data_IF_787853622825
#
_entry.id   IF_787853622825
#
_cell.length_a   1.000
_cell.length_b   1.000
_cell.length_c   1.000
_cell.angle_alpha   90.00
_cell.angle_beta   90.00
_cell.angle_gamma   90.00
#
_symmetry.space_group_name_H-M   'P 1'
#
loop_
_entity.id
_entity.type
_entity.pdbx_description
1 polymer ?
#
# COMPACT_ATOMS: atom_id res chain seq x y z
N UNK A 1 -12.04 8.38 24.70
CA UNK A 1 -11.99 8.48 23.27
C UNK A 1 -10.68 9.22 23.17
N UNK A 2 -9.69 8.14 22.72
CA UNK A 2 -8.46 8.42 21.78
C UNK A 2 -8.43 8.86 20.69
N UNK A 3 -8.15 10.16 20.80
CA UNK A 3 -7.80 10.97 19.71
C UNK A 3 -6.78 11.41 19.19
N UNK A 4 -6.47 10.26 17.96
CA UNK A 4 -5.24 10.05 16.96
C UNK A 4 -5.01 11.73 16.15
N UNK A 5 -3.99 12.51 16.66
CA UNK A 5 -3.91 13.71 16.13
C UNK A 5 -2.11 13.87 15.36
N UNK A 6 -1.77 13.21 14.55
CA UNK A 6 -0.54 13.20 13.92
C UNK A 6 -0.19 12.14 12.85
N UNK A 7 -0.44 11.35 12.34
CA UNK A 7 -0.48 9.81 12.07
C UNK A 7 0.91 9.27 11.37
N UNK A 8 2.18 10.44 11.95
CA UNK A 8 3.34 10.52 11.28
C UNK A 8 4.37 9.92 12.14
N UNK A 9 5.30 8.81 12.00
CA UNK A 9 6.21 8.70 12.60
C UNK A 9 7.71 9.19 12.00
N UNK A 10 8.49 10.15 13.26
CA UNK A 10 9.86 10.46 12.32
C UNK A 10 10.73 9.95 12.67
N UNK A 11 11.50 9.21 11.84
CA UNK A 11 13.15 9.49 12.58
C UNK A 11 14.35 10.10 11.72
N UNK A 12 15.27 10.01 12.99
CA UNK A 12 16.26 10.98 12.16
C UNK A 12 17.39 9.63 10.95
N UNK A 13 17.68 10.20 10.14
CA UNK A 13 18.06 9.65 8.84
C UNK A 13 19.36 8.43 9.26
N UNK A 14 20.07 9.02 10.37
CA UNK A 14 21.39 8.19 10.58
C UNK A 14 20.29 7.06 11.55
N UNK A 15 19.39 6.62 12.23
CA UNK A 15 18.51 5.95 12.81
C UNK A 15 18.08 5.15 11.91
N UNK A 16 17.22 5.93 10.74
CA UNK A 16 16.79 5.00 9.89
C UNK A 16 17.94 4.13 9.01
N UNK A 17 19.12 4.81 8.59
CA UNK A 17 20.07 3.91 8.01
C UNK A 17 20.50 2.83 8.97
N UNK A 18 20.93 3.11 10.21
CA UNK A 18 21.19 1.92 11.12
C UNK A 18 19.96 0.97 10.85
N UNK A 19 18.34 0.99 11.08
CA UNK A 19 17.90 0.19 11.15
C UNK A 19 17.44 -0.49 9.77
N UNK A 20 18.11 -0.17 9.06
CA UNK A 20 18.05 -1.04 7.91
C UNK A 20 19.03 -1.68 7.18
N UNK A 21 19.87 -1.14 8.11
CA UNK A 21 21.39 -2.10 7.64
C UNK A 21 21.12 -3.80 8.92
N UNK A 22 20.09 -3.42 10.02
CA UNK A 22 20.11 -4.98 10.99
C UNK A 22 19.15 -5.58 9.66
N UNK A 23 19.23 -7.14 9.55
CA UNK A 23 18.40 -8.24 8.99
C UNK A 23 17.17 -8.34 9.87
N UNK A 24 16.90 -7.98 10.92
CA UNK A 24 15.50 -8.04 11.76
C UNK A 24 14.88 -7.27 11.81
N UNK A 25 15.40 -6.29 11.64
CA UNK A 25 14.40 -4.66 11.10
C UNK A 25 14.19 -4.12 10.00
N UNK A 26 15.25 -4.81 8.92
CA UNK A 26 14.92 -4.74 7.61
C UNK A 26 13.84 -5.17 6.64
N UNK A 27 13.50 -6.46 7.38
CA UNK A 27 12.76 -7.18 7.01
C UNK A 27 10.94 -7.10 7.53
N UNK A 28 11.13 -5.81 8.93
CA UNK A 28 9.87 -5.41 8.83
C UNK A 28 9.48 -3.94 8.30
N UNK A 29 10.70 -3.33 8.10
CA UNK A 29 10.62 -2.13 7.50
C UNK A 29 9.90 -2.42 6.03
N UNK A 30 10.52 -3.65 5.36
CA UNK A 30 9.99 -3.66 3.81
C UNK A 30 8.27 -3.83 3.84
N UNK A 31 8.17 -4.95 4.94
CA UNK A 31 6.82 -5.06 5.36
C UNK A 31 5.78 -4.14 5.50
N UNK A 32 6.23 -2.79 5.86
CA UNK A 32 5.84 -1.67 6.27
C UNK A 32 5.70 -1.23 4.97
N UNK A 33 6.67 -0.56 4.40
CA UNK A 33 6.50 -0.14 3.37
C UNK A 33 5.54 -0.70 1.90
N UNK A 34 5.81 -2.02 1.78
CA UNK A 34 5.16 -2.97 1.12
C UNK A 34 3.38 -3.02 1.26
N UNK A 35 2.88 -2.41 2.67
CA UNK A 35 1.72 -2.33 3.20
C UNK A 35 1.40 -0.92 2.56
N UNK A 36 1.98 0.17 2.75
CA UNK A 36 1.36 1.37 2.30
C UNK A 36 1.05 1.66 0.89
N UNK A 37 2.41 0.89 0.46
CA UNK A 37 2.31 0.90 -1.48
C UNK A 37 0.99 0.57 -1.50
N UNK A 38 0.66 -0.67 -1.07
CA UNK A 38 -0.97 -1.28 -1.40
C UNK A 38 -1.83 -0.48 -1.37
N UNK A 39 -1.74 0.38 0.15
CA UNK A 39 -3.11 0.95 0.43
C UNK A 39 -3.14 2.39 -0.41
N UNK A 40 -1.83 2.84 -0.63
CA UNK A 40 -1.95 3.99 -1.76
C UNK A 40 -2.10 3.67 -3.20
N UNK A 41 -2.00 2.53 -3.67
CA UNK A 41 -2.88 1.32 -4.83
C UNK A 41 -4.06 1.51 -4.52
N UNK A 42 -4.52 1.08 -3.64
CA UNK A 42 -6.24 0.62 -3.37
C UNK A 42 -6.89 2.36 -3.34
N UNK A 43 -6.05 3.14 -2.51
CA UNK A 43 -6.90 4.49 -2.66
C UNK A 43 -6.81 5.39 -4.43
N UNK A 44 -6.05 5.47 -4.94
CA UNK A 44 -5.40 5.49 -6.18
C UNK A 44 -6.24 4.87 -7.28
N UNK A 45 -6.66 3.62 -7.17
CA UNK A 45 -7.27 2.76 -8.27
C UNK A 45 -8.83 3.77 -8.04
N UNK A 46 -9.65 4.09 -8.94
CA UNK A 46 -10.50 4.65 -8.97
C UNK A 46 -12.10 3.14 -9.08
N UNK A 47 -11.49 2.35 -9.69
CA UNK A 47 -12.06 1.00 -9.51
C UNK A 47 -11.23 -0.33 -9.60
N UNK A 48 -11.44 -0.79 -7.92
CA UNK A 48 -11.06 -2.77 -8.42
C UNK A 48 -12.11 -3.34 -9.09
N UNK A 49 -11.16 -3.35 -10.18
CA UNK A 49 -12.46 -4.16 -11.40
C UNK A 49 -12.80 -5.47 -10.80
N UNK A 50 -13.39 -6.29 -10.01
CA UNK A 50 -13.98 -7.37 -9.39
C UNK A 50 -13.78 -7.84 -10.91
N UNK A 51 -13.36 -9.24 -10.84
CA UNK A 51 -13.31 -9.96 -12.01
C UNK A 51 -14.49 -10.42 -13.09
N UNK A 52 -15.56 -10.54 -12.43
CA UNK A 52 -16.63 -10.08 -12.37
C UNK A 52 -17.19 -9.09 -13.37
N UNK A 53 -17.22 -8.18 -12.91
CA UNK A 53 -17.22 -6.53 -13.66
C UNK A 53 -16.26 -6.84 -14.65
N UNK A 54 -14.94 -7.02 -14.82
CA UNK A 54 -14.48 -7.15 -16.04
C UNK A 54 -14.78 -7.85 -16.82
N UNK A 55 -14.93 -8.83 -16.73
CA UNK A 55 -15.41 -10.24 -17.83
C UNK A 55 -16.99 -9.99 -18.06
N UNK A 56 -17.81 -8.83 -17.24
CA UNK A 56 -19.20 -8.62 -18.16
C UNK A 56 -18.72 -7.71 -19.16
N UNK A 57 -17.95 -6.56 -18.53
CA UNK A 57 -17.32 -5.14 -19.62
C UNK A 57 -16.80 -6.40 -20.95
N UNK A 58 -15.92 -6.81 -20.69
CA UNK A 58 -15.08 -7.88 -21.59
C UNK A 58 -16.54 -8.62 -22.83
N UNK A 59 -17.57 -8.99 -22.54
CA UNK A 59 -18.22 -9.46 -23.13
C UNK A 59 -19.04 -8.48 -23.77
N UNK A 60 -19.44 -7.40 -23.06
CA UNK A 60 -20.14 -6.51 -24.22
C UNK A 60 -19.77 -5.60 -25.16
N UNK A 61 -18.27 -5.89 -24.85
CA UNK A 61 -17.46 -5.61 -26.55
C UNK A 61 -17.46 -6.22 -27.67
N UNK A 62 -17.31 -7.53 -26.90
CA UNK A 62 -17.10 -8.28 -28.50
C UNK A 62 -18.48 -9.02 -28.87
N UNK A 63 -19.53 -8.48 -28.47
CA UNK A 63 -20.76 -8.65 -28.73
C UNK A 63 -21.72 -7.34 -29.36
N UNK A 64 -20.51 -6.58 -29.95
CA UNK A 64 -20.94 -4.85 -30.93
C UNK A 64 -19.93 -5.30 -32.36
#
# INVERSE_FOLDING_TARGET
MITFTDDKVIFSKDTWEELKSDSYFNEVIEAIEDREELKKSIQETEYIVDFKEYDKQRKARINV
#
